data_IF_557918199776
#
_entry.id   IF_557918199776
#
_cell.length_a   1.000
_cell.length_b   1.000
_cell.length_c   1.000
_cell.angle_alpha   90.00
_cell.angle_beta   90.00
_cell.angle_gamma   90.00
#
_symmetry.space_group_name_H-M   'P 1'
#
loop_
_entity.id
_entity.type
_entity.pdbx_description
1 polymer ?
#
# COMPACT_ATOMS: atom_id res chain seq x y z
N UNK A 1 -41.87 -42.54 -52.79
CA UNK A 1 -41.10 -41.11 -52.73
C UNK A 1 -41.89 -40.67 -51.34
N UNK A 2 -40.97 -40.37 -50.39
CA UNK A 2 -41.01 -40.45 -49.23
C UNK A 2 -40.34 -39.23 -49.17
N UNK A 3 -40.30 -37.77 -48.57
CA UNK A 3 -39.49 -36.83 -48.39
C UNK A 3 -39.71 -36.50 -46.90
N UNK A 4 -38.78 -36.84 -46.07
CA UNK A 4 -38.39 -36.53 -44.93
C UNK A 4 -38.02 -35.01 -44.37
N UNK A 5 -38.96 -34.19 -43.95
CA UNK A 5 -38.82 -32.91 -43.43
C UNK A 5 -37.66 -32.99 -42.38
N UNK A 6 -36.78 -32.63 -41.91
CA UNK A 6 -36.03 -32.56 -41.28
C UNK A 6 -36.07 -31.51 -40.30
N UNK A 7 -37.37 -31.14 -39.22
CA UNK A 7 -36.96 -29.49 -38.99
C UNK A 7 -35.88 -29.70 -38.01
N UNK A 8 -34.99 -29.01 -37.67
CA UNK A 8 -34.29 -28.02 -37.24
C UNK A 8 -34.59 -26.68 -35.92
N UNK A 9 -34.78 -26.85 -34.92
CA UNK A 9 -35.42 -26.33 -34.35
C UNK A 9 -34.39 -25.22 -33.32
N UNK A 10 -33.84 -24.23 -33.90
CA UNK A 10 -32.82 -23.39 -33.28
C UNK A 10 -33.35 -22.53 -32.17
N UNK A 11 -32.73 -23.27 -30.52
CA UNK A 11 -33.39 -22.71 -29.47
C UNK A 11 -32.25 -21.29 -29.92
N UNK A 12 -32.86 -20.26 -29.90
CA UNK A 12 -31.82 -18.85 -29.40
C UNK A 12 -32.28 -18.49 -28.11
N UNK A 13 -31.07 -19.06 -27.21
CA UNK A 13 -30.80 -18.21 -26.25
C UNK A 13 -30.28 -16.70 -26.31
N UNK A 14 -31.29 -16.11 -25.69
CA UNK A 14 -30.78 -14.84 -25.98
C UNK A 14 -30.15 -14.81 -24.35
N UNK A 15 -29.00 -14.49 -24.21
CA UNK A 15 -28.28 -14.07 -22.78
C UNK A 15 -28.52 -12.99 -22.74
N UNK A 16 -29.65 -12.66 -21.85
CA UNK A 16 -29.63 -11.15 -20.97
C UNK A 16 -28.44 -10.56 -20.51
N UNK A 17 -26.89 -10.02 -21.54
CA UNK A 17 -26.39 -8.90 -20.58
C UNK A 17 -26.83 -8.01 -20.02
N UNK A 18 -27.27 -7.54 -18.93
CA UNK A 18 -27.12 -6.17 -18.23
C UNK A 18 -26.16 -6.20 -18.36
N UNK A 19 -25.89 -5.04 -18.81
CA UNK A 19 -24.57 -3.60 -18.63
C UNK A 19 -24.16 -3.92 -17.20
N UNK A 20 -22.98 -4.39 -16.84
CA UNK A 20 -22.16 -3.79 -15.70
C UNK A 20 -21.75 -2.51 -15.95
N UNK A 21 -22.37 -1.23 -15.70
CA UNK A 21 -21.57 -0.19 -15.46
C UNK A 21 -20.82 -0.22 -14.72
N UNK A 22 -19.54 -0.09 -15.24
CA UNK A 22 -18.13 -0.04 -14.30
C UNK A 22 -18.17 1.48 -13.75
N UNK A 23 -19.32 1.46 -12.76
CA UNK A 23 -19.28 3.33 -12.37
C UNK A 23 -17.87 3.02 -11.41
N UNK A 24 -16.78 3.76 -12.18
CA UNK A 24 -15.42 4.18 -11.60
C UNK A 24 -15.76 4.96 -10.10
N UNK A 25 -16.36 3.63 -9.00
CA UNK A 25 -16.78 4.16 -7.97
C UNK A 25 -15.43 4.81 -7.28
N UNK A 26 -14.94 5.68 -6.11
CA UNK A 26 -14.13 5.73 -5.19
C UNK A 26 -13.99 3.72 -4.39
N UNK A 27 -12.85 3.69 -4.58
CA UNK A 27 -12.64 2.40 -4.16
C UNK A 27 -12.45 2.60 -2.31
N UNK A 28 -13.23 2.15 -1.58
CA UNK A 28 -12.91 2.15 -0.05
C UNK A 28 -12.06 1.15 0.17
N UNK A 29 -11.33 1.77 1.79
CA UNK A 29 -9.81 1.02 1.98
C UNK A 29 -9.97 1.46 3.48
N UNK A 30 -9.12 1.00 4.21
CA UNK A 30 -9.02 0.92 5.45
C UNK A 30 -7.56 0.71 5.75
N UNK A 31 -6.38 1.24 6.61
CA UNK A 31 -5.39 1.36 6.69
C UNK A 31 -4.64 1.66 7.95
N UNK A 32 -3.47 0.81 8.52
CA UNK A 32 -2.84 0.55 10.01
C UNK A 32 -1.61 0.35 9.47
N UNK A 33 -0.79 1.35 10.26
CA UNK A 33 0.33 1.75 10.55
C UNK A 33 1.62 0.88 11.58
N UNK A 34 2.42 0.54 11.57
CA UNK A 34 3.23 0.04 12.45
C UNK A 34 4.67 0.55 12.00
N UNK A 35 5.50 0.99 13.01
CA UNK A 35 6.70 0.58 13.59
C UNK A 35 7.69 0.20 14.49
N UNK A 36 9.12 -0.34 14.14
CA UNK A 36 10.08 -1.41 14.69
C UNK A 36 11.14 -1.19 14.76
N UNK A 37 12.15 -0.82 15.73
CA UNK A 37 11.47 -0.15 16.61
C UNK A 37 10.34 0.58 17.06
N UNK A 38 9.57 1.06 18.01
CA UNK A 38 8.64 2.01 18.19
C UNK A 38 9.32 3.21 18.69
N UNK A 39 10.89 2.82 19.66
CA UNK A 39 12.18 3.60 19.83
C UNK A 39 13.49 3.28 19.15
N UNK A 40 14.07 4.34 18.17
CA UNK A 40 15.01 4.37 17.69
C UNK A 40 16.16 4.69 18.69
N UNK A 41 16.93 4.20 19.74
CA UNK A 41 17.63 4.73 20.26
C UNK A 41 18.73 5.25 19.66
N UNK A 42 19.51 6.59 20.05
CA UNK A 42 20.89 6.78 19.76
C UNK A 42 22.13 6.19 19.72
N UNK A 43 23.14 6.23 19.49
CA UNK A 43 24.53 5.48 19.54
C UNK A 43 25.24 5.44 21.02
N UNK A 44 25.77 4.29 21.64
CA UNK A 44 26.06 4.56 22.90
C UNK A 44 27.32 5.31 22.65
N UNK A 45 27.66 6.12 23.88
CA UNK A 45 28.19 7.00 23.81
C UNK A 45 29.64 7.00 24.66
N UNK A 46 29.66 5.06 25.05
CA UNK A 46 30.67 4.45 25.03
C UNK A 46 30.33 2.94 26.15
N UNK A 47 30.82 2.19 25.94
CA UNK A 47 30.70 0.79 26.89
C UNK A 47 30.02 0.56 27.57
N UNK A 48 29.91 1.49 28.92
CA UNK A 48 29.06 1.83 30.20
C UNK A 48 27.94 2.61 29.77
N UNK A 49 27.76 3.34 29.39
CA UNK A 49 26.18 4.50 28.68
C UNK A 49 25.01 3.45 27.83
N UNK A 50 24.31 3.64 29.05
CA UNK A 50 22.90 3.11 28.05
C UNK A 50 22.37 4.38 27.22
N UNK A 51 21.98 4.55 26.06
CA UNK A 51 21.64 5.31 25.21
C UNK A 51 20.29 6.65 26.22
N UNK A 52 20.84 8.10 26.28
CA UNK A 52 20.21 8.38 27.17
C UNK A 52 19.10 9.73 26.19
N UNK A 53 18.97 9.27 24.61
CA UNK A 53 18.36 9.72 23.39
C UNK A 53 18.01 9.17 22.80
N UNK A 54 17.03 9.43 21.99
CA UNK A 54 16.59 8.88 20.55
C UNK A 54 15.52 9.13 19.68
N UNK A 55 14.86 8.50 19.02
CA UNK A 55 13.43 9.07 18.55
C UNK A 55 12.51 7.94 18.79
N UNK A 56 11.56 8.34 19.05
CA UNK A 56 9.87 8.07 18.90
C UNK A 56 9.45 7.77 17.98
N UNK A 57 9.13 6.65 17.13
CA UNK A 57 8.22 6.68 16.01
C UNK A 57 6.62 6.22 16.55
N UNK A 58 5.93 6.90 16.46
CA UNK A 58 4.34 7.01 16.72
C UNK A 58 3.47 6.79 15.37
N UNK A 59 3.12 5.27 15.05
CA UNK A 59 2.43 5.36 13.88
C UNK A 59 1.26 5.84 14.22
N UNK A 60 1.11 6.82 12.69
CA UNK A 60 0.05 7.75 12.06
C UNK A 60 -1.22 6.71 11.85
N UNK A 61 -2.46 7.29 13.26
CA UNK A 61 -3.98 6.85 12.96
C UNK A 61 -4.64 8.19 12.78
N UNK A 62 -5.70 7.94 11.91
CA UNK A 62 -6.73 8.73 11.48
C UNK A 62 -7.56 8.08 12.73
N UNK A 63 -7.69 8.57 13.84
CA UNK A 63 -8.73 8.47 14.77
C UNK A 63 -10.14 9.07 14.79
N UNK A 64 -10.88 8.35 14.09
CA UNK A 64 -12.19 9.22 14.05
C UNK A 64 -13.18 8.66 15.06
N UNK A 65 -13.22 7.29 15.38
CA UNK A 65 -13.78 6.45 17.07
C UNK A 65 -12.88 5.37 17.17
N UNK A 66 -12.51 5.37 18.12
CA UNK A 66 -12.38 4.55 19.09
C UNK A 66 -11.99 2.59 18.66
N UNK A 67 -10.28 3.04 17.49
CA UNK A 67 -9.62 2.10 17.42
C UNK A 67 -8.81 2.80 16.15
N UNK A 68 -7.38 2.13 15.63
CA UNK A 68 -6.67 3.28 15.28
C UNK A 68 -6.40 2.38 13.79
N UNK A 69 -7.30 2.26 12.98
CA UNK A 69 -8.01 2.28 11.95
C UNK A 69 -8.18 3.44 10.79
N UNK A 70 -7.19 3.75 10.00
CA UNK A 70 -7.33 5.19 9.15
C UNK A 70 -8.43 4.42 8.21
N UNK A 71 -9.33 5.13 7.64
CA UNK A 71 -10.19 4.99 6.12
C UNK A 71 -10.18 6.01 5.58
N UNK A 72 -10.30 5.50 4.15
CA UNK A 72 -9.86 6.18 2.85
C UNK A 72 -11.01 6.19 1.65
N UNK A 73 -10.90 7.05 1.11
CA UNK A 73 -11.35 6.60 -0.75
C UNK A 73 -10.53 6.74 -1.75
N UNK A 74 -10.56 5.88 -2.63
CA UNK A 74 -9.52 6.08 -3.56
C UNK A 74 -7.78 6.56 -3.64
N UNK A 75 -7.07 7.49 -4.08
CA UNK A 75 -6.04 7.64 -3.70
C UNK A 75 -5.73 9.04 -2.50
N UNK A 76 -5.07 8.41 -1.74
CA UNK A 76 -4.51 9.26 -0.45
C UNK A 76 -3.73 9.57 0.00
N UNK A 77 -2.87 10.87 0.55
CA UNK A 77 -2.32 11.08 1.35
C UNK A 77 -2.02 10.84 2.41
N UNK A 78 -1.16 10.32 3.63
CA UNK A 78 -1.23 9.79 4.71
C UNK A 78 -0.04 9.78 5.82
N UNK A 79 -0.20 9.94 6.57
CA UNK A 79 1.04 9.60 7.71
C UNK A 79 1.41 8.47 8.13
N UNK A 80 2.65 8.22 7.73
CA UNK A 80 3.23 7.01 8.23
C UNK A 80 3.36 7.05 9.70
N UNK A 81 4.40 7.40 10.25
CA UNK A 81 4.59 7.85 11.27
C UNK A 81 5.23 8.92 11.80
N UNK A 82 4.26 9.67 13.05
CA UNK A 82 5.03 10.69 13.71
C UNK A 82 6.59 10.45 14.21
N UNK A 83 7.32 11.50 14.25
CA UNK A 83 8.71 11.08 14.77
C UNK A 83 8.66 12.23 15.82
N UNK A 84 9.00 11.79 17.02
CA UNK A 84 9.30 12.36 18.36
C UNK A 84 10.94 12.58 19.08
N UNK A 85 11.59 13.50 19.35
CA UNK A 85 12.82 13.51 19.65
C UNK A 85 13.00 13.74 20.50
N UNK A 86 13.50 12.87 21.70
CA UNK A 86 13.48 12.68 23.26
C UNK A 86 15.15 12.38 23.49
N UNK A 87 15.68 13.55 24.73
CA UNK A 87 16.74 13.20 25.34
C UNK A 87 16.51 13.48 26.50
N UNK A 88 17.80 12.95 27.63
CA UNK A 88 17.25 12.65 28.82
C UNK A 88 18.49 13.54 29.24
N UNK A 89 18.52 14.94 29.28
CA UNK A 89 19.53 15.93 30.05
C UNK A 89 20.34 15.67 31.88
N UNK A 90 21.36 15.88 31.66
CA UNK A 90 22.28 16.88 30.82
C UNK A 90 22.45 15.42 29.99
N UNK A 91 23.54 15.78 28.27
CA UNK A 91 24.17 14.62 28.08
C UNK A 91 25.38 14.81 28.60
N UNK A 92 25.66 13.31 28.54
CA UNK A 92 27.57 13.40 29.81
C UNK A 92 28.30 14.03 28.72
N UNK A 93 29.35 15.07 29.60
CA UNK A 93 29.51 15.97 29.09
C UNK A 93 29.41 17.00 27.46
N UNK A 94 28.86 16.79 27.00
CA UNK A 94 27.99 17.75 26.62
C UNK A 94 28.23 17.57 24.71
N UNK A 95 28.23 16.24 24.45
CA UNK A 95 28.76 15.31 23.51
C UNK A 95 27.14 15.47 22.91
N UNK A 96 26.77 16.03 21.43
CA UNK A 96 25.30 15.40 21.08
C UNK A 96 25.65 13.47 20.95
N UNK A 97 24.11 12.91 21.00
CA UNK A 97 23.80 11.90 20.97
C UNK A 97 23.54 11.67 19.26
N UNK A 98 24.47 10.77 18.64
CA UNK A 98 24.61 10.51 17.54
C UNK A 98 23.62 8.88 16.48
N UNK A 99 23.51 9.33 15.64
CA UNK A 99 22.77 8.25 14.73
C UNK A 99 23.51 7.09 14.17
N UNK A 100 24.40 6.64 13.92
CA UNK A 100 25.23 5.80 13.02
C UNK A 100 24.04 4.44 12.39
N UNK A 101 23.99 4.75 11.16
CA UNK A 101 23.15 4.10 10.26
C UNK A 101 21.72 2.64 11.19
N UNK A 102 21.14 3.99 12.69
CA UNK A 102 19.66 3.35 12.91
C UNK A 102 19.09 2.64 12.82
N UNK A 103 18.55 1.73 12.82
CA UNK A 103 17.84 0.66 11.55
C UNK A 103 16.56 1.06 12.25
N UNK A 104 15.79 1.00 11.24
CA UNK A 104 13.97 0.93 11.58
C UNK A 104 13.09 0.28 10.88
N UNK A 105 11.74 -0.05 10.64
CA UNK A 105 11.06 -1.00 9.80
C UNK A 105 9.47 0.02 9.68
N UNK A 106 9.24 0.26 8.85
CA UNK A 106 7.28 0.62 9.01
C UNK A 106 6.70 -0.28 8.41
N UNK A 107 5.77 -0.67 8.91
CA UNK A 107 4.74 -1.62 7.96
C UNK A 107 3.39 -1.20 8.31
N UNK A 108 2.60 -1.41 6.72
CA UNK A 108 1.28 -0.36 6.49
C UNK A 108 0.67 -2.06 6.46
N UNK A 109 -0.57 -1.88 7.07
CA UNK A 109 -1.44 -3.28 6.67
C UNK A 109 -2.44 -2.62 6.34
N UNK A 110 -3.25 -2.87 4.82
CA UNK A 110 -4.32 -2.28 3.94
C UNK A 110 -5.57 -3.28 4.24
N UNK A 111 -6.57 -2.87 3.96
CA UNK A 111 -8.09 -3.65 4.19
C UNK A 111 -8.33 -3.15 3.07
N UNK A 112 -8.91 -4.00 1.89
CA UNK A 112 -9.82 -3.48 0.63
C UNK A 112 -11.23 -3.75 1.89
N UNK A 113 -11.98 -2.90 1.11
CA UNK A 113 -13.56 -3.03 1.93
C UNK A 113 -14.51 -3.48 1.40
N UNK A 114 -14.68 -3.95 -0.46
CA UNK A 114 -15.49 -4.80 -0.84
C UNK A 114 -14.73 -5.69 -0.45
N UNK A 115 -14.11 -6.71 -1.16
CA UNK A 115 -13.60 -7.57 -0.60
C UNK A 115 -12.64 -8.20 0.88
N UNK A 116 -12.74 -7.41 1.52
CA UNK A 116 -12.25 -8.07 3.16
C UNK A 116 -10.66 -8.47 2.97
N UNK A 117 -9.93 -8.46 1.81
CA UNK A 117 -9.21 -9.30 2.08
C UNK A 117 -8.06 -8.01 2.69
N UNK A 118 -6.92 -8.29 3.36
CA UNK A 118 -6.13 -7.65 4.38
C UNK A 118 -4.86 -8.35 3.40
N UNK A 119 -3.28 -7.10 3.52
CA UNK A 119 -2.39 -7.36 3.12
C UNK A 119 -1.10 -6.14 3.85
N UNK A 120 -0.17 -6.86 4.28
CA UNK A 120 1.04 -5.71 4.51
C UNK A 120 2.07 -5.24 3.52
N UNK A 121 2.63 -4.03 3.68
CA UNK A 121 3.92 -3.77 2.80
C UNK A 121 4.72 -3.53 3.70
N UNK A 122 6.57 -3.78 3.76
CA UNK A 122 7.38 -3.65 4.71
C UNK A 122 8.16 -2.42 3.80
N UNK A 123 8.45 -1.20 5.22
CA UNK A 123 9.54 -0.90 4.29
C UNK A 123 10.84 -0.60 5.17
N UNK A 124 11.81 -0.23 4.55
CA UNK A 124 12.99 -0.73 6.13
C UNK A 124 13.69 0.77 5.62
N UNK A 125 14.61 1.76 6.66
CA UNK A 125 15.54 2.84 6.20
C UNK A 125 16.35 2.41 7.78
N UNK A 126 17.06 3.31 7.51
CA UNK A 126 18.26 3.90 8.73
C UNK A 126 18.48 5.54 8.86
N UNK A 127 18.35 6.00 10.66
CA UNK A 127 18.49 7.26 10.89
C UNK A 127 20.05 7.29 10.72
N UNK A 128 20.50 8.84 10.19
CA UNK A 128 22.24 9.49 10.60
C UNK A 128 21.75 10.14 10.93
N UNK A 129 22.84 10.61 11.89
CA UNK A 129 22.84 12.22 12.35
C UNK A 129 23.11 12.66 13.53
N UNK A 130 22.60 13.85 14.60
CA UNK A 130 23.05 14.23 15.86
C UNK A 130 22.40 15.04 16.17
N UNK A 131 21.49 14.87 17.89
CA UNK A 131 20.66 15.01 18.11
C UNK A 131 21.64 15.81 19.75
N UNK A 132 20.58 17.05 20.30
CA UNK A 132 20.96 17.54 21.51
C UNK A 132 19.58 18.36 21.86
N UNK A 133 19.52 19.08 22.87
CA UNK A 133 18.60 19.19 23.67
C UNK A 133 17.79 20.49 22.92
N UNK A 134 18.79 20.97 21.92
CA UNK A 134 18.91 22.65 21.54
C UNK A 134 18.98 22.38 20.01
N UNK A 135 19.20 21.40 19.32
CA UNK A 135 19.76 21.33 18.36
C UNK A 135 19.45 19.63 17.58
N UNK A 136 19.18 19.72 16.10
CA UNK A 136 18.60 18.31 15.86
C UNK A 136 19.31 18.38 14.18
N UNK A 137 20.25 17.59 13.73
CA UNK A 137 20.66 17.27 12.49
C UNK A 137 20.51 15.95 11.99
N UNK A 138 18.63 15.03 11.75
CA UNK A 138 18.69 13.60 11.46
C UNK A 138 17.89 14.11 10.03
N UNK A 139 18.78 12.81 9.34
CA UNK A 139 18.39 12.25 7.67
C UNK A 139 17.78 10.86 8.36
N UNK A 140 16.96 10.74 7.29
CA UNK A 140 16.79 9.04 6.54
C UNK A 140 16.79 8.89 5.50
N UNK A 141 17.32 7.42 5.21
CA UNK A 141 17.84 7.04 4.26
C UNK A 141 17.13 5.13 4.03
N UNK A 142 16.09 5.35 3.48
CA UNK A 142 15.26 4.08 3.11
C UNK A 142 16.56 3.01 2.02
N UNK A 143 16.75 2.07 2.96
CA UNK A 143 17.30 0.62 2.32
C UNK A 143 16.12 -0.35 1.57
N UNK A 144 15.07 -0.02 1.70
CA UNK A 144 14.05 -0.87 0.61
C UNK A 144 13.52 0.25 -0.24
N UNK A 145 13.10 -0.68 -1.14
CA UNK A 145 12.39 0.32 -2.19
C UNK A 145 11.10 0.90 -1.31
N UNK A 146 11.07 2.17 -1.77
CA UNK A 146 9.82 3.58 -1.45
C UNK A 146 8.75 3.10 -2.37
N UNK A 147 8.83 2.65 -3.16
CA UNK A 147 7.45 2.67 -3.44
C UNK A 147 7.20 0.45 -3.87
N UNK A 148 5.90 -0.07 -3.22
CA UNK A 148 5.56 -1.28 -3.49
C UNK A 148 4.36 -1.59 -3.84
N UNK A 149 3.57 -2.15 -4.17
CA UNK A 149 2.63 -2.78 -4.57
C UNK A 149 2.01 -4.22 -3.95
N UNK A 150 0.56 -4.10 -3.80
CA UNK A 150 -0.18 -5.78 -3.55
C UNK A 150 -1.42 -5.63 -4.58
N UNK A 151 -2.15 -6.47 -4.19
CA UNK A 151 -3.42 -7.23 -5.46
C UNK A 151 -4.16 -7.45 -3.80
N UNK A 152 -5.37 -6.81 -3.25
CA UNK A 152 -6.54 -7.27 -2.50
C UNK A 152 -7.77 -7.11 -3.06
N UNK A 153 -8.52 -8.43 -3.37
CA UNK A 153 -9.50 -8.45 -4.24
C UNK A 153 -9.25 -8.08 -5.82
N UNK A 154 -9.92 -7.25 -6.11
CA UNK A 154 -10.55 -7.07 -7.24
C UNK A 154 -9.09 -5.60 -7.67
N UNK A 155 -8.37 -4.81 -6.52
CA UNK A 155 -8.06 -3.63 -6.69
C UNK A 155 -6.23 -3.72 -6.24
N UNK A 156 -5.66 -2.99 -6.96
CA UNK A 156 -4.13 -2.89 -7.13
C UNK A 156 -3.35 -1.96 -6.24
N UNK A 157 -3.09 -1.93 -4.84
CA UNK A 157 -2.76 -0.75 -3.97
C UNK A 157 -0.87 -0.76 -4.50
N UNK A 158 -0.57 0.52 -4.59
CA UNK A 158 0.60 0.64 -4.63
C UNK A 158 1.14 2.12 -3.47
N UNK A 159 1.58 1.82 -2.47
CA UNK A 159 2.04 2.23 -1.39
C UNK A 159 3.57 3.32 -2.54
N UNK A 160 3.20 4.72 -1.50
CA UNK A 160 5.02 5.44 -1.91
C UNK A 160 5.01 5.79 -0.79
N UNK A 161 6.41 6.13 -0.29
CA UNK A 161 6.78 6.81 0.69
C UNK A 161 7.48 8.40 -0.03
N UNK A 162 6.73 9.24 0.22
CA UNK A 162 7.15 10.62 -0.44
C UNK A 162 7.04 11.49 0.38
N UNK A 163 7.35 12.04 1.52
CA UNK A 163 7.68 12.94 2.59
C UNK A 163 8.63 12.70 3.79
N UNK A 164 9.35 13.32 4.21
CA UNK A 164 10.28 13.54 5.42
C UNK A 164 10.36 14.53 5.69
N UNK A 165 9.90 14.93 6.77
CA UNK A 165 9.86 16.09 7.98
C UNK A 165 10.76 15.69 9.16
N UNK A 166 12.13 16.39 9.06
CA UNK A 166 12.58 15.69 10.84
C UNK A 166 12.16 16.31 12.01
N UNK A 167 12.04 16.06 12.79
CA UNK A 167 11.14 16.70 14.19
C UNK A 167 12.42 17.03 14.76
N UNK A 168 11.53 18.58 15.47
CA UNK A 168 12.22 19.67 16.25
C UNK A 168 13.07 18.98 17.25
N UNK A 169 13.92 19.98 17.98
CA UNK A 169 14.63 19.64 19.35
C UNK A 169 13.90 19.17 19.91
N UNK A 170 14.22 18.63 21.00
CA UNK A 170 13.25 17.85 22.55
C UNK A 170 12.84 19.10 23.13
N UNK A 171 13.84 20.50 23.01
CA UNK A 171 13.42 21.50 23.88
C UNK A 171 11.92 22.06 23.25
N UNK A 172 12.02 22.28 22.02
CA UNK A 172 10.66 23.01 21.30
C UNK A 172 9.73 21.82 20.63
N UNK A 173 9.64 20.62 21.18
CA UNK A 173 8.92 19.90 20.96
C UNK A 173 7.58 19.79 20.15
N UNK A 174 8.42 20.24 19.12
CA UNK A 174 7.48 19.55 17.73
C UNK A 174 7.68 18.35 16.96
N UNK A 175 6.72 17.48 16.52
CA UNK A 175 6.62 16.35 15.61
C UNK A 175 7.22 16.55 14.54
N UNK A 176 8.28 15.46 14.04
CA UNK A 176 8.21 15.31 12.16
C UNK A 176 7.41 14.50 12.12
N UNK A 177 7.72 14.08 10.73
CA UNK A 177 7.08 12.76 10.24
C UNK A 177 7.38 12.43 8.55
N UNK A 178 7.53 10.84 9.04
CA UNK A 178 7.38 10.20 7.62
C UNK A 178 5.75 10.10 6.89
N UNK A 179 5.50 10.57 5.67
CA UNK A 179 4.57 10.87 4.58
C UNK A 179 4.31 9.53 3.50
N UNK A 180 3.02 8.83 3.93
CA UNK A 180 2.78 7.75 1.94
C UNK A 180 1.87 8.30 1.44
N UNK A 181 2.23 8.29 -0.37
CA UNK A 181 0.96 8.50 -0.85
C UNK A 181 0.35 6.92 -1.02
N UNK A 182 -0.93 6.38 -1.03
CA UNK A 182 -1.33 5.22 -1.26
C UNK A 182 -2.13 5.36 -2.54
N UNK A 183 -1.93 4.54 -3.41
CA UNK A 183 -2.25 4.91 -5.16
C UNK A 183 -3.42 3.59 -5.43
N UNK A 184 -4.51 3.64 -5.27
CA UNK A 184 -5.71 2.48 -5.88
C UNK A 184 -6.37 2.63 -7.19
N UNK A 185 -6.12 1.35 -7.82
CA UNK A 185 -6.75 1.26 -9.13
C UNK A 185 -6.86 0.06 -8.97
N UNK A 186 -8.44 -0.22 -9.68
CA UNK A 186 -8.60 -1.43 -10.14
C UNK A 186 -7.96 -2.37 -10.76
N UNK A 187 -7.75 -3.58 -10.87
CA UNK A 187 -6.83 -4.53 -11.76
C UNK A 187 -7.27 -4.64 -13.18
N UNK A 188 -7.81 -4.25 -13.88
CA UNK A 188 -7.96 -4.69 -15.29
C UNK A 188 -7.83 -5.69 -15.94
N UNK A 189 -9.25 -6.40 -15.38
CA UNK A 189 -9.32 -7.41 -16.25
C UNK A 189 -9.65 -7.85 -17.35
N UNK A 190 -9.23 -8.51 -18.65
CA UNK A 190 -9.69 -8.54 -19.58
C UNK A 190 -10.94 -8.39 -19.58
N UNK A 191 -11.86 -7.00 -20.59
CA UNK A 191 -13.54 -7.35 -20.58
C UNK A 191 -14.40 -8.21 -20.52
N UNK A 192 -15.16 -8.66 -20.12
CA UNK A 192 -15.68 -9.79 -20.65
C UNK A 192 -15.96 -9.86 -22.28
N UNK A 193 -16.24 -8.77 -22.34
CA UNK A 193 -16.69 -8.92 -24.18
C UNK A 193 -15.44 -9.07 -24.86
N UNK A 194 -14.04 -9.33 -24.46
CA UNK A 194 -13.11 -10.23 -25.00
C UNK A 194 -13.15 -11.50 -25.23
N UNK A 195 -14.06 -12.20 -24.25
CA UNK A 195 -14.01 -13.72 -23.73
C UNK A 195 -15.18 -13.41 -24.95
N UNK A 196 -16.43 -12.89 -24.77
CA UNK A 196 -17.81 -13.31 -25.79
C UNK A 196 -17.14 -12.48 -27.08
N UNK A 197 -16.11 -12.37 -27.16
CA UNK A 197 -16.07 -12.01 -29.03
C UNK A 197 -14.87 -12.92 -29.19
N UNK A 198 -14.27 -13.46 -28.39
CA UNK A 198 -13.12 -14.39 -28.70
C UNK A 198 -14.08 -15.59 -28.41
N UNK A 199 -14.88 -16.30 -27.97
CA UNK A 199 -16.57 -17.01 -27.80
C UNK A 199 -17.07 -16.89 -29.64
N UNK A 200 -17.37 -16.26 -29.64
CA UNK A 200 -17.96 -16.05 -31.26
C UNK A 200 -17.22 -16.13 -32.15
N UNK A 201 -15.70 -15.97 -31.94
CA UNK A 201 -14.55 -15.99 -33.55
C UNK A 201 -14.05 -17.65 -33.19
N UNK A 202 -14.11 -18.37 -31.98
CA UNK A 202 -14.59 -19.84 -31.88
C UNK A 202 -15.15 -20.69 -32.15
N UNK A 203 -16.74 -19.80 -32.29
CA UNK A 203 -18.09 -20.50 -33.39
C UNK A 203 -17.52 -20.32 -34.64
N UNK A 204 -17.55 -19.25 -34.63
CA UNK A 204 -17.13 -18.99 -37.09
C UNK A 204 -16.49 -19.86 -37.70
N UNK A 205 -15.32 -20.31 -36.59
CA UNK A 205 -14.10 -20.85 -37.13
C UNK A 205 -14.52 -22.00 -37.39
N UNK A 206 -15.18 -22.93 -36.10
CA UNK A 206 -15.48 -24.14 -36.17
C UNK A 206 -16.98 -24.29 -37.34
N UNK A 207 -17.42 -23.56 -37.19
CA UNK A 207 -18.87 -23.84 -38.61
C UNK A 207 -17.85 -23.72 -39.67
N UNK A 208 -17.10 -23.00 -40.25
CA UNK A 208 -16.27 -23.06 -41.46
C UNK A 208 -14.93 -23.97 -41.50
N UNK A 209 -14.37 -24.51 -40.90
CA UNK A 209 -14.13 -26.12 -40.79
C UNK A 209 -14.64 -27.30 -41.11
N UNK A 210 -15.48 -27.07 -40.40
CA UNK A 210 -17.27 -28.14 -40.40
C UNK A 210 -17.51 -28.11 -42.06
N UNK A 211 -17.70 -27.25 -42.80
CA UNK A 211 -17.82 -26.74 -44.43
C UNK A 211 -17.41 -27.30 -45.08
N UNK A 212 -15.69 -27.93 -44.86
CA UNK A 212 -14.71 -27.50 -45.90
C UNK A 212 -14.78 -29.45 -45.58
N UNK A 213 -15.30 -30.04 -44.38
CA UNK A 213 -14.95 -31.59 -44.53
C UNK A 213 -16.10 -32.21 -45.79
N UNK A 214 -17.59 -31.66 -45.71
CA UNK A 214 -18.50 -31.77 -46.43
C UNK A 214 -18.70 -31.75 -47.92
N UNK A 215 -17.06 -31.69 -48.48
CA UNK A 215 -17.72 -31.49 -49.99
C UNK A 215 -17.01 -32.77 -50.51
N UNK A 216 -17.89 -33.88 -50.87
CA UNK A 216 -17.25 -34.94 -52.02
C UNK A 216 -16.79 -34.44 -53.14
#
# INVERSE_FOLDING_TARGET
MILRRVALTATLLIVVLKPQRGEAGLIPWSYQWSAQPTVVDADPLGPNHTPVGGITLTPGAITITGGNRGVALGNANIIAVNLTAFTFSPSPNGKPYSFTNAPYRLGITLTDAGSKQTGSIYFTGVFDGSLTDQTIDLHTYFTSATQQSLVLGHNRYTVSLTTYTPPDPPAEGGAGSIGAFVSVQPVSMPEPSALVLAGISLVTVTFSALRRCALP
#
